data_IF_857677658293
#
_entry.id   IF_857677658293
#
_cell.length_a   1.000
_cell.length_b   1.000
_cell.length_c   1.000
_cell.angle_alpha   90.00
_cell.angle_beta   90.00
_cell.angle_gamma   90.00
#
_symmetry.space_group_name_H-M   'P 1'
#
loop_
_entity.id
_entity.type
_entity.pdbx_description
1 polymer ?
#
# COMPACT_ATOMS: atom_id res chain seq x y z
N UNK A 1 -8.89 14.94 -31.55
CA UNK A 1 -9.52 15.21 -30.58
C UNK A 1 -8.49 15.06 -29.39
N UNK A 2 -7.73 16.87 -29.44
CA UNK A 2 -6.70 16.66 -27.87
C UNK A 2 -7.10 16.93 -26.76
N UNK A 3 -7.29 16.19 -25.68
CA UNK A 3 -7.52 16.49 -24.22
C UNK A 3 -6.63 17.25 -23.78
N UNK A 4 -6.61 18.65 -24.07
CA UNK A 4 -5.45 19.31 -23.20
C UNK A 4 -5.66 19.08 -21.19
N UNK A 5 -5.24 18.54 -20.81
CA UNK A 5 -5.46 18.28 -19.22
C UNK A 5 -4.40 19.44 -18.86
N UNK A 6 -5.15 20.98 -17.93
CA UNK A 6 -4.41 22.03 -17.67
C UNK A 6 -3.87 21.55 -16.55
N UNK A 7 -2.58 22.50 -16.43
CA UNK A 7 -1.63 22.50 -15.03
C UNK A 7 -2.12 22.45 -14.32
N UNK A 8 -3.42 23.33 -14.12
CA UNK A 8 -3.58 24.46 -13.11
C UNK A 8 -4.62 23.47 -11.87
N UNK A 9 -5.15 22.20 -12.70
CA UNK A 9 -5.52 20.99 -12.24
C UNK A 9 -5.03 20.34 -11.30
N UNK A 10 -3.62 19.66 -11.41
CA UNK A 10 -2.73 19.04 -11.41
C UNK A 10 -2.24 19.42 -9.66
N UNK A 11 -2.16 20.98 -10.04
CA UNK A 11 -1.66 21.97 -8.40
C UNK A 11 -2.31 21.95 -7.76
N UNK A 12 -4.10 21.91 -7.80
CA UNK A 12 -5.02 21.74 -6.80
C UNK A 12 -4.98 20.46 -6.04
N UNK A 13 -4.88 19.38 -6.45
CA UNK A 13 -5.29 17.76 -6.13
C UNK A 13 -3.76 17.55 -5.24
N UNK A 14 -2.91 18.07 -6.22
CA UNK A 14 -1.09 17.96 -5.24
C UNK A 14 -1.18 18.94 -4.35
N UNK A 15 -1.70 20.13 -3.51
CA UNK A 15 -1.79 21.23 -2.67
C UNK A 15 -3.14 20.55 -1.72
N UNK A 16 -3.85 19.59 -1.99
CA UNK A 16 -5.22 19.15 -1.35
C UNK A 16 -4.70 17.67 -0.66
N UNK A 17 -3.58 17.19 -1.50
CA UNK A 17 -3.16 16.08 -1.06
C UNK A 17 -1.81 16.52 0.10
N UNK A 18 -1.32 17.28 -0.75
CA UNK A 18 0.15 17.88 0.75
C UNK A 18 -1.10 18.28 2.14
N UNK A 19 -2.00 19.17 1.81
CA UNK A 19 -2.55 19.57 3.11
C UNK A 19 -3.35 18.38 3.91
N UNK A 20 -3.58 17.36 3.65
CA UNK A 20 -4.42 16.41 4.24
C UNK A 20 -3.35 15.61 5.06
N UNK A 21 -1.80 15.68 4.18
CA UNK A 21 -0.75 15.32 5.15
C UNK A 21 -0.39 15.28 6.21
N UNK A 22 -0.55 16.68 6.08
CA UNK A 22 -0.38 17.78 7.15
C UNK A 22 -1.54 17.81 8.22
N UNK A 23 -2.41 17.67 8.00
CA UNK A 23 -4.01 18.39 8.50
C UNK A 23 -4.47 16.86 9.40
N UNK A 24 -3.52 15.65 8.86
CA UNK A 24 -4.05 14.40 9.99
C UNK A 24 -2.94 14.23 11.24
N UNK A 25 -2.04 15.36 11.03
CA UNK A 25 -1.25 15.23 12.69
C UNK A 25 -0.65 16.33 13.14
N UNK A 26 -1.93 16.84 12.98
CA UNK A 26 -1.35 18.11 14.28
C UNK A 26 -2.28 17.69 15.44
N UNK A 27 -2.13 16.89 16.09
CA UNK A 27 -2.73 16.52 17.38
C UNK A 27 -2.31 18.24 17.85
N UNK A 28 -2.83 18.84 18.58
CA UNK A 28 -3.36 19.88 19.08
C UNK A 28 -2.09 20.01 20.31
N UNK A 29 -1.11 20.80 20.26
CA UNK A 29 0.28 20.87 21.31
C UNK A 29 0.10 20.86 22.71
N UNK A 30 -1.08 20.93 22.79
CA UNK A 30 -1.79 21.56 24.01
C UNK A 30 -2.46 19.98 25.38
N UNK A 31 -2.35 18.85 24.64
CA UNK A 31 -2.80 17.59 24.97
C UNK A 31 -1.50 16.83 25.57
N UNK A 32 -1.55 16.47 26.75
CA UNK A 32 -1.09 15.67 27.38
C UNK A 32 -0.29 14.44 26.48
N UNK A 33 0.98 14.39 26.32
CA UNK A 33 1.63 12.89 25.52
C UNK A 33 0.69 11.37 25.70
N UNK A 34 -0.11 11.63 25.03
CA UNK A 34 -0.70 10.23 24.58
C UNK A 34 0.15 8.63 25.40
N UNK A 35 0.04 8.28 25.72
CA UNK A 35 0.34 7.16 26.13
C UNK A 35 0.27 5.64 24.54
N UNK A 36 1.50 4.62 24.23
CA UNK A 36 1.73 4.30 22.85
C UNK A 36 0.67 3.83 22.63
N UNK A 37 -0.56 3.10 24.01
CA UNK A 37 -1.90 2.27 23.28
C UNK A 37 -2.57 3.14 22.48
N UNK A 38 -2.85 4.51 23.47
CA UNK A 38 -3.84 5.87 23.13
C UNK A 38 -3.44 5.65 21.98
N UNK A 39 -2.41 6.32 21.28
CA UNK A 39 -1.69 6.45 19.84
C UNK A 39 -1.94 5.64 19.00
N UNK A 40 -1.86 3.88 19.48
CA UNK A 40 -1.99 3.36 18.49
C UNK A 40 -3.66 3.45 18.41
N UNK A 41 -4.37 3.27 19.33
CA UNK A 41 -6.25 3.60 19.24
C UNK A 41 -6.36 4.61 18.52
N UNK A 42 -6.33 5.65 18.72
CA UNK A 42 -6.45 7.08 17.93
C UNK A 42 -6.36 6.61 16.79
N UNK A 43 -4.95 6.35 16.47
CA UNK A 43 -4.68 6.12 14.73
C UNK A 43 -5.13 4.73 14.11
N UNK A 44 -6.09 4.08 14.40
CA UNK A 44 -6.80 3.25 14.06
C UNK A 44 -8.19 3.33 14.00
N UNK A 45 -8.39 4.49 14.83
CA UNK A 45 -10.04 5.53 14.49
C UNK A 45 -9.82 6.57 13.91
N UNK A 46 -8.84 6.89 13.73
CA UNK A 46 -8.74 8.03 12.43
C UNK A 46 -8.51 7.55 10.92
N UNK A 47 -7.79 6.31 11.02
CA UNK A 47 -7.14 5.88 9.63
C UNK A 47 -8.94 5.06 9.14
N UNK A 48 -9.50 4.63 10.21
CA UNK A 48 -10.50 4.01 9.34
C UNK A 48 -12.04 5.21 9.24
N UNK A 49 -11.93 6.32 9.91
CA UNK A 49 -12.45 7.57 9.39
C UNK A 49 -12.08 8.21 8.24
N UNK A 50 -11.22 8.17 7.98
CA UNK A 50 -10.12 8.60 6.92
C UNK A 50 -10.16 7.62 5.36
N UNK A 51 -10.66 6.14 5.79
CA UNK A 51 -11.01 5.29 4.97
C UNK A 51 -12.51 5.41 4.39
N UNK A 52 -13.45 6.39 4.98
CA UNK A 52 -14.82 6.03 4.67
C UNK A 52 -14.54 7.50 4.12
N UNK A 53 -13.87 8.60 4.40
CA UNK A 53 -14.67 9.47 4.00
C UNK A 53 -13.45 9.91 2.57
N UNK A 54 -12.61 9.51 2.66
CA UNK A 54 -11.88 8.90 1.50
C UNK A 54 -12.75 8.40 0.07
N UNK A 55 -13.45 7.31 0.76
CA UNK A 55 -14.63 6.28 -0.37
C UNK A 55 -15.74 6.83 -0.73
N UNK A 56 -16.14 8.01 0.77
CA UNK A 56 -17.00 9.30 -0.06
C UNK A 56 -17.17 9.90 -1.73
N UNK A 57 -15.99 9.84 -1.49
CA UNK A 57 -15.81 10.48 -2.99
C UNK A 57 -15.21 9.50 -4.46
N UNK A 58 -15.81 8.64 -3.95
CA UNK A 58 -15.51 7.25 -5.27
C UNK A 58 -16.27 7.46 -5.87
N UNK A 59 -17.65 7.77 -6.02
CA UNK A 59 -18.84 8.18 -6.97
C UNK A 59 -18.66 9.57 -7.92
N UNK A 60 -17.90 10.51 -7.73
CA UNK A 60 -17.41 11.12 -8.87
C UNK A 60 -15.42 10.51 -9.78
N UNK A 61 -16.61 10.97 -10.95
CA UNK A 61 -15.59 9.45 -11.95
C UNK A 61 -14.48 10.18 -11.66
N UNK A 62 -13.93 11.53 -11.78
CA UNK A 62 -12.82 12.44 -11.91
C UNK A 62 -11.55 12.05 -10.23
N UNK A 63 -12.30 11.72 -9.40
CA UNK A 63 -11.89 11.52 -8.11
C UNK A 63 -11.61 9.93 -7.79
N UNK A 64 -12.38 9.25 -8.97
CA UNK A 64 -12.41 7.50 -8.44
C UNK A 64 -11.24 7.06 -8.07
N UNK A 65 -10.22 7.28 -8.59
CA UNK A 65 -8.76 6.61 -8.32
C UNK A 65 -8.37 7.09 -7.70
N UNK A 66 -8.18 8.43 -7.21
CA UNK A 66 -7.60 8.77 -5.86
C UNK A 66 -8.28 8.59 -4.49
N UNK A 67 -9.53 8.60 -4.59
CA UNK A 67 -10.57 8.03 -3.20
C UNK A 67 -10.40 6.38 -3.17
N UNK A 68 -10.24 5.69 -4.12
CA UNK A 68 -9.88 4.08 -3.76
C UNK A 68 -8.42 3.72 -3.17
N UNK A 69 -7.72 4.89 -3.94
CA UNK A 69 -6.16 4.39 -3.39
C UNK A 69 -6.11 4.90 -2.00
N UNK A 70 -6.76 5.85 -1.23
CA UNK A 70 -6.47 6.54 -0.45
C UNK A 70 -7.22 5.94 0.77
N UNK A 71 -8.18 5.17 0.20
CA UNK A 71 -9.15 3.81 1.34
C UNK A 71 -8.12 3.07 1.40
N UNK A 72 -7.65 2.56 0.79
CA UNK A 72 -6.69 1.35 0.20
C UNK A 72 -5.66 1.54 1.14
N UNK A 73 -5.11 2.88 1.54
CA UNK A 73 -3.99 3.01 2.31
C UNK A 73 -4.68 3.32 4.05
N UNK A 74 -5.70 3.50 4.13
CA UNK A 74 -6.11 4.20 5.26
C UNK A 74 -6.78 2.45 5.54
N UNK A 75 -7.25 1.71 5.34
CA UNK A 75 -7.51 0.66 5.31
C UNK A 75 -6.34 -0.55 5.81
N UNK A 76 -5.37 -0.64 4.96
CA UNK A 76 -4.04 -1.12 5.22
C UNK A 76 -3.50 -0.75 6.59
N UNK A 77 -3.33 0.93 7.07
CA UNK A 77 -2.77 1.04 8.43
C UNK A 77 -3.91 0.62 9.02
N UNK A 78 -5.27 0.42 8.97
CA UNK A 78 -5.86 0.27 10.18
C UNK A 78 -5.77 -1.36 10.86
N UNK A 79 -5.57 -2.21 9.35
CA UNK A 79 -5.30 -3.42 9.32
C UNK A 79 -4.11 -4.08 10.28
N UNK A 80 -2.99 -2.88 10.24
CA UNK A 80 -1.44 -3.01 10.77
C UNK A 80 -1.58 -2.84 12.13
N UNK A 81 -2.74 -1.55 12.49
CA UNK A 81 -3.18 -1.59 14.17
C UNK A 81 -3.45 -2.29 14.79
N UNK A 82 -5.09 -2.39 14.44
CA UNK A 82 -5.86 -3.62 15.08
C UNK A 82 -5.38 -4.77 16.14
N UNK A 83 -4.67 -5.41 15.39
CA UNK A 83 -4.03 -6.40 15.92
C UNK A 83 -2.97 -6.37 17.01
N UNK A 84 -2.88 -5.06 17.04
CA UNK A 84 -2.06 -4.71 18.45
C UNK A 84 -2.74 -4.06 19.63
N UNK A 85 -4.17 -3.83 19.63
CA UNK A 85 -5.51 -3.25 20.35
C UNK A 85 -6.37 -4.70 20.67
N UNK A 86 -5.94 -5.84 19.90
CA UNK A 86 -6.78 -7.16 20.39
C UNK A 86 -6.98 -7.79 22.09
N UNK A 87 -5.72 -7.59 22.46
CA UNK A 87 -6.00 -8.07 23.49
C UNK A 87 -6.86 -7.30 24.61
N UNK A 88 -7.34 -5.97 24.28
CA UNK A 88 -8.22 -5.29 25.35
C UNK A 88 -9.39 -6.03 25.22
N UNK A 89 -10.54 -5.48 26.22
CA UNK A 89 -11.50 -6.03 26.55
C UNK A 89 -12.65 -5.60 25.41
N UNK A 90 -12.05 -5.05 24.01
CA UNK A 90 -12.76 -4.65 22.89
C UNK A 90 -12.78 -5.92 21.91
N UNK A 91 -11.88 -6.79 22.60
CA UNK A 91 -11.49 -7.59 21.28
C UNK A 91 -12.64 -8.13 19.90
N UNK A 92 -13.16 -8.59 20.17
CA UNK A 92 -14.48 -8.57 19.38
C UNK A 92 -14.91 -7.28 18.39
N UNK A 93 -14.42 -6.13 18.58
CA UNK A 93 -14.90 -5.37 18.21
C UNK A 93 -13.35 -4.70 17.05
N UNK A 94 -12.38 -5.31 17.41
CA UNK A 94 -11.02 -4.99 16.85
C UNK A 94 -11.02 -6.33 15.59
N UNK A 95 -11.76 -6.94 16.51
CA UNK A 95 -11.82 -8.10 15.28
C UNK A 95 -12.85 -8.04 14.00
N UNK A 96 -14.03 -7.46 14.47
CA UNK A 96 -14.89 -6.77 13.85
C UNK A 96 -14.22 -5.46 12.92
N UNK A 97 -13.30 -4.82 13.46
CA UNK A 97 -12.76 -4.04 12.52
C UNK A 97 -11.53 -4.44 11.90
N UNK A 98 -11.08 -5.37 12.28
CA UNK A 98 -9.87 -6.11 11.19
C UNK A 98 -10.75 -7.19 9.72
N UNK A 99 -12.03 -7.13 10.23
CA UNK A 99 -12.31 -8.58 9.54
C UNK A 99 -13.25 -7.69 7.91
N UNK A 100 -14.01 -6.32 8.69
CA UNK A 100 -14.82 -5.60 7.54
C UNK A 100 -13.94 -4.35 7.28
N UNK A 101 -12.49 -4.19 7.61
CA UNK A 101 -11.01 -3.20 6.94
C UNK A 101 -10.84 -3.98 5.74
N UNK A 102 -10.62 -5.58 6.05
CA UNK A 102 -9.85 -6.47 4.80
C UNK A 102 -10.75 -6.39 3.75
N UNK A 103 -11.97 -6.90 4.63
CA UNK A 103 -13.25 -7.18 3.04
C UNK A 103 -13.50 -5.83 1.97
N UNK A 104 -13.57 -4.71 2.99
CA UNK A 104 -13.27 -3.30 2.19
C UNK A 104 -12.02 -3.46 0.82
N UNK A 105 -10.75 -3.89 1.71
CA UNK A 105 -9.74 -3.90 0.71
C UNK A 105 -9.86 -5.01 -0.07
N UNK A 106 -10.30 -5.82 -0.04
CA UNK A 106 -10.48 -7.10 -1.04
C UNK A 106 -11.39 -6.59 -2.15
N UNK A 107 -12.74 -6.03 -1.77
CA UNK A 107 -13.69 -5.95 -2.85
C UNK A 107 -13.06 -4.78 -3.89
N UNK A 108 -12.38 -3.51 -3.38
CA UNK A 108 -11.71 -3.08 -4.27
C UNK A 108 -10.27 -2.77 -4.47
N UNK A 109 -9.78 -4.07 -4.86
CA UNK A 109 -8.47 -4.73 -5.24
C UNK A 109 -8.36 -5.22 -6.66
N UNK A 110 -9.50 -5.50 -7.19
CA UNK A 110 -9.16 -5.26 -9.19
C UNK A 110 -9.64 -4.10 -9.20
N UNK A 111 -9.96 -3.36 -8.30
CA UNK A 111 -9.76 -1.65 -9.20
C UNK A 111 -8.54 -1.30 -9.13
N UNK A 112 -7.63 -1.60 -8.36
CA UNK A 112 -6.52 -1.09 -8.00
C UNK A 112 -5.60 -1.93 -8.58
N UNK A 113 -5.72 -3.09 -9.36
CA UNK A 113 -4.51 -3.66 -9.76
C UNK A 113 -4.60 -3.55 -11.17
N UNK A 114 -5.61 -2.58 -12.07
CA UNK A 114 -5.70 -2.33 -13.00
C UNK A 114 -5.11 -1.06 -13.20
N UNK A 115 -5.40 0.03 -11.96
CA UNK A 115 -4.32 1.04 -11.71
C UNK A 115 -3.07 0.66 -11.56
N UNK A 116 -2.72 -0.06 -11.16
CA UNK A 116 -1.05 -0.46 -11.18
C UNK A 116 -0.07 -1.34 -12.22
N UNK A 117 -0.88 -1.73 -12.99
CA UNK A 117 -0.79 -1.71 -14.43
C UNK A 117 -0.62 -0.44 -15.44
N UNK A 118 -1.34 0.70 -14.93
CA UNK A 118 -1.43 2.08 -16.46
C UNK A 118 -0.37 2.49 -15.73
N UNK A 119 0.27 2.58 -13.85
CA UNK A 119 1.48 3.04 -13.55
C UNK A 119 2.72 2.33 -13.79
N UNK A 120 2.26 0.83 -13.98
CA UNK A 120 3.94 0.58 -14.68
C UNK A 120 4.17 0.51 -15.77
N UNK A 121 3.01 0.56 -16.96
CA UNK A 121 3.62 0.86 -18.11
C UNK A 121 4.08 2.46 -18.50
N UNK A 122 3.52 3.54 -17.74
CA UNK A 122 4.15 4.46 -17.75
C UNK A 122 5.04 4.60 -17.24
N UNK A 123 5.75 3.97 -15.83
CA UNK A 123 7.13 3.75 -15.33
C UNK A 123 8.01 3.32 -16.51
N UNK A 124 7.59 2.17 -17.30
CA UNK A 124 8.36 1.49 -18.06
C UNK A 124 8.63 2.62 -19.25
N UNK A 125 7.56 2.85 -19.76
CA UNK A 125 7.56 4.13 -20.97
C UNK A 125 8.58 4.97 -20.74
N UNK A 126 8.82 5.78 -19.14
CA UNK A 126 9.56 6.76 -19.01
C UNK A 126 11.07 6.33 -18.68
N UNK A 127 11.35 5.30 -18.81
CA UNK A 127 12.59 4.39 -18.08
C UNK A 127 13.79 3.97 -19.01
N UNK A 128 12.67 3.34 -20.36
CA UNK A 128 13.39 2.28 -20.94
C UNK A 128 13.22 2.41 -22.73
N UNK A 129 12.46 3.84 -22.60
CA UNK A 129 12.31 4.49 -24.02
C UNK A 129 12.61 5.78 -24.04
N UNK A 130 13.34 5.68 -25.37
CA UNK A 130 13.68 7.62 -25.55
C UNK A 130 13.21 7.80 -26.75
N UNK A 131 12.79 8.80 -26.93
CA UNK A 131 11.98 9.42 -27.93
C UNK A 131 10.79 8.63 -28.65
N UNK A 132 10.50 8.97 -30.26
CA UNK A 132 9.90 7.83 -30.98
C UNK A 132 9.78 6.51 -30.23
N UNK A 133 10.21 5.82 -30.32
CA UNK A 133 9.67 4.53 -29.50
C UNK A 133 8.84 4.39 -28.47
N UNK A 134 9.92 5.47 -27.39
CA UNK A 134 8.78 5.38 -25.86
C UNK A 134 7.44 5.96 -26.32
N UNK A 135 6.89 6.50 -27.23
CA UNK A 135 5.56 6.89 -27.74
C UNK A 135 4.62 5.62 -27.94
N UNK A 136 5.32 4.80 -28.86
CA UNK A 136 4.76 3.65 -29.64
C UNK A 136 5.03 2.63 -29.06
N UNK A 137 5.90 2.15 -27.60
CA UNK A 137 5.91 1.33 -27.07
C UNK A 137 4.56 1.43 -25.67
N UNK A 138 4.26 3.00 -25.19
CA UNK A 138 3.26 3.12 -24.52
C UNK A 138 1.82 2.95 -25.30
N UNK A 139 1.73 3.52 -26.63
CA UNK A 139 0.68 2.95 -26.99
C UNK A 139 0.14 1.89 -27.64
N UNK A 140 1.39 0.99 -27.62
CA UNK A 140 1.32 -0.68 -27.75
C UNK A 140 0.79 -0.89 -26.66
N UNK A 141 1.68 -0.57 -25.89
CA UNK A 141 0.92 -1.62 -24.20
C UNK A 141 -0.24 -0.78 -23.87
N UNK A 142 -0.54 0.12 -23.86
CA UNK A 142 -1.79 0.62 -23.54
C UNK A 142 -3.40 0.23 -24.53
N UNK A 143 -2.99 0.09 -25.65
CA UNK A 143 -3.84 -0.37 -26.67
C UNK A 143 -4.38 -2.08 -26.04
N UNK A 144 -3.15 -2.82 -25.84
CA UNK A 144 -2.88 -4.35 -25.43
C UNK A 144 -3.99 -4.13 -24.14
N UNK A 145 -4.25 -3.30 -23.03
CA UNK A 145 -4.61 -3.29 -21.91
C UNK A 145 -6.05 -3.13 -22.06
N UNK A 146 -6.15 -1.92 -23.35
CA UNK A 146 -7.87 -1.59 -23.69
C UNK A 146 -8.60 -2.91 -24.14
N UNK A 147 -8.25 -3.80 -25.30
CA UNK A 147 -8.43 -4.68 -25.66
C UNK A 147 -8.43 -5.96 -24.50
N UNK A 148 -7.63 -6.40 -23.71
CA UNK A 148 -7.90 -7.19 -22.63
C UNK A 148 -9.36 -6.68 -21.97
N UNK A 149 -10.07 -5.61 -21.85
CA UNK A 149 -10.80 -4.83 -21.09
C UNK A 149 -11.71 -5.14 -21.94
N UNK A 150 -12.03 -4.98 -23.56
CA UNK A 150 -12.81 -4.82 -24.22
C UNK A 150 -13.46 -6.34 -24.09
N UNK A 151 -12.84 -7.33 -23.50
CA UNK A 151 -13.61 -8.90 -23.36
C UNK A 151 -14.04 -8.25 -21.21
N UNK A 152 -13.71 -7.52 -20.95
CA UNK A 152 -14.98 -7.87 -19.71
C UNK A 152 -15.61 -6.42 -19.61
N UNK A 153 -16.09 -6.23 -20.81
CA UNK A 153 -17.09 -4.48 -20.86
C UNK A 153 -18.11 -4.97 -20.04
N UNK A 154 -18.18 -5.74 -19.08
CA UNK A 154 -19.74 -6.02 -17.85
C UNK A 154 -19.11 -5.27 -16.79
N UNK A 155 -18.17 -4.50 -16.51
CA UNK A 155 -17.20 -4.00 -15.41
C UNK A 155 -17.95 -2.89 -14.98
N UNK A 156 -18.38 -1.71 -15.71
CA UNK A 156 -18.98 -0.77 -14.86
C UNK A 156 -20.05 -0.88 -13.74
N UNK A 157 -20.81 -1.77 -14.10
CA UNK A 157 -22.14 -2.52 -12.28
C UNK A 157 -21.10 -3.28 -11.68
N UNK A 158 -19.79 -3.65 -12.08
CA UNK A 158 -19.20 -4.72 -11.25
C UNK A 158 -18.40 -3.74 -10.54
N UNK A 159 -17.84 -2.34 -10.98
CA UNK A 159 -16.88 -1.25 -10.26
C UNK A 159 -18.22 -0.63 -9.09
N UNK A 160 -18.86 -0.06 -9.67
CA UNK A 160 -20.07 0.58 -8.68
C UNK A 160 -20.71 0.23 -7.44
N UNK A 161 -21.15 -1.70 -7.72
CA UNK A 161 -22.05 -2.68 -7.19
C UNK A 161 -20.45 -3.14 -6.17
N UNK A 162 -19.45 -2.87 -6.66
CA UNK A 162 -17.87 -3.04 -5.70
C UNK A 162 -17.73 -1.88 -4.52
N UNK A 163 -17.99 -0.97 -5.10
CA UNK A 163 -17.63 0.35 -4.11
C UNK A 163 -18.91 0.57 -3.76
N UNK A 164 -20.11 0.06 -3.58
CA UNK A 164 -21.65 0.56 -2.91
C UNK A 164 -20.99 -0.84 -2.18
N UNK A 165 -20.33 -2.33 -2.09
CA UNK A 165 -20.13 -3.03 -0.50
C UNK A 165 -19.00 -2.60 0.07
N UNK A 166 -18.27 -2.14 -0.56
CA UNK A 166 -17.19 -1.84 0.16
C UNK A 166 -17.51 -0.58 1.17
N UNK A 167 -18.25 0.41 0.64
CA UNK A 167 -18.67 1.58 1.45
C UNK A 167 -19.60 0.59 2.66
N UNK A 168 -19.88 -0.30 2.56
CA UNK A 168 -20.77 -1.04 3.62
C UNK A 168 -19.81 -1.15 4.69
N UNK A 169 -18.79 -2.36 4.11
CA UNK A 169 -17.91 -2.98 5.10
C UNK A 169 -17.33 -1.78 5.54
N UNK A 170 -16.55 -1.13 5.36
CA UNK A 170 -15.97 0.44 5.80
C UNK A 170 -16.86 1.36 6.31
N UNK A 171 -18.48 1.47 6.92
CA UNK A 171 -19.35 1.83 7.52
C UNK A 171 -19.15 0.86 9.07
N UNK A 172 -19.37 -0.86 8.92
CA UNK A 172 -19.30 -1.67 9.65
C UNK A 172 -17.91 -1.59 10.46
N UNK A 173 -17.21 -1.21 10.05
CA UNK A 173 -15.52 -0.95 10.70
C UNK A 173 -15.73 0.23 11.01
N UNK A 174 -16.38 1.13 11.24
CA UNK A 174 -16.74 2.75 11.35
C UNK A 174 -17.00 2.48 12.72
N UNK A 175 -18.44 2.03 12.93
CA UNK A 175 -19.24 1.46 13.90
C UNK A 175 -18.13 0.40 15.17
N UNK A 176 -17.42 -0.58 14.83
CA UNK A 176 -17.26 -1.14 15.39
C UNK A 176 -15.50 -0.66 16.08
N UNK A 177 -14.64 0.01 15.16
CA UNK A 177 -13.66 1.06 15.59
C UNK A 177 -14.72 2.20 16.74
N UNK A 178 -15.24 2.71 16.51
CA UNK A 178 -16.03 3.49 17.46
C UNK A 178 -16.37 3.31 19.13
N UNK A 179 -17.01 1.85 19.31
CA UNK A 179 -17.59 1.32 20.07
C UNK A 179 -16.19 1.02 21.08
N UNK A 180 -14.78 0.68 20.38
CA UNK A 180 -14.01 0.48 21.48
C UNK A 180 -13.31 1.78 22.53
N UNK A 181 -13.77 1.51 23.75
CA UNK A 181 -13.39 2.51 24.55
C UNK A 181 -12.33 2.40 25.05
N UNK A 182 -12.38 3.92 25.59
CA UNK A 182 -10.76 4.63 25.79
C UNK A 182 -10.14 3.86 27.13
N UNK A 183 -10.68 3.24 27.87
CA UNK A 183 -10.23 2.50 28.86
C UNK A 183 -9.43 1.39 28.96
N UNK A 184 -9.72 0.78 27.22
CA UNK A 184 -8.83 -0.92 27.31
C UNK A 184 -7.61 -0.60 27.32
N UNK A 185 -7.00 -0.64 28.28
CA UNK A 185 -5.43 -0.78 28.46
C UNK A 185 -4.83 -1.35 27.40
N UNK A 186 -3.75 -0.57 26.39
CA UNK A 186 -2.90 -1.34 25.35
C UNK A 186 -2.36 -2.57 26.68
N UNK A 187 -2.05 -3.99 26.15
CA UNK A 187 -1.11 -4.79 26.65
C UNK A 187 0.36 -3.84 25.64
N UNK A 188 0.99 -2.99 26.34
CA UNK A 188 1.82 -2.32 25.59
C UNK A 188 3.14 -3.55 25.41
N UNK A 189 3.68 -4.41 25.67
CA UNK A 189 4.10 -5.64 26.04
C UNK A 189 3.63 -6.06 24.69
N UNK A 190 2.91 -6.20 24.97
CA UNK A 190 2.18 -7.41 23.61
C UNK A 190 2.42 -6.24 22.25
N UNK A 191 1.82 -5.60 22.35
CA UNK A 191 1.93 -4.18 21.16
C UNK A 191 3.66 -4.73 20.63
N UNK A 192 4.44 -4.54 21.71
CA UNK A 192 5.71 -4.59 21.04
C UNK A 192 6.09 -5.54 20.82
N UNK A 193 6.15 -7.15 21.56
CA UNK A 193 6.14 -7.94 20.85
C UNK A 193 5.83 -8.28 19.21
N UNK A 194 4.76 -7.68 19.14
CA UNK A 194 4.30 -8.25 17.91
C UNK A 194 4.79 -7.17 16.85
N UNK A 195 5.28 -6.16 16.96
CA UNK A 195 6.01 -5.14 16.48
C UNK A 195 7.32 -5.86 15.94
N UNK A 196 7.89 -6.24 17.14
CA UNK A 196 9.29 -6.92 16.96
C UNK A 196 9.31 -8.34 16.57
N UNK A 197 8.09 -9.09 16.59
CA UNK A 197 7.61 -10.18 15.50
C UNK A 197 7.78 -9.93 14.13
N UNK A 198 7.15 -8.69 14.14
CA UNK A 198 6.79 -8.43 12.39
C UNK A 198 8.07 -8.43 11.72
N UNK A 199 9.09 -7.44 12.41
CA UNK A 199 10.57 -6.82 12.23
C UNK A 199 11.55 -8.23 11.97
N UNK A 200 11.42 -9.31 12.83
CA UNK A 200 12.12 -10.08 12.89
C UNK A 200 11.92 -11.38 12.43
N UNK A 201 10.53 -12.09 11.60
CA UNK A 201 10.12 -12.83 10.75
C UNK A 201 10.43 -12.27 9.38
N UNK A 202 10.52 -10.86 8.88
CA UNK A 202 10.55 -10.54 7.54
C UNK A 202 11.61 -10.78 7.27
N UNK A 203 12.81 -10.03 8.58
CA UNK A 203 14.43 -10.37 8.35
C UNK A 203 14.85 -12.10 8.24
N UNK A 204 13.93 -12.61 9.02
CA UNK A 204 14.23 -14.06 8.35
C UNK A 204 13.89 -14.74 7.32
N UNK A 205 12.81 -14.49 7.24
CA UNK A 205 11.95 -14.97 5.30
C UNK A 205 12.89 -14.25 4.46
N UNK A 206 13.05 -12.86 4.49
CA UNK A 206 14.02 -12.41 3.67
C UNK A 206 15.05 -12.92 2.87
N UNK A 207 15.81 -13.21 4.09
CA UNK A 207 16.73 -14.42 3.91
C UNK A 207 16.96 -15.65 3.13
N UNK A 208 15.72 -16.36 3.43
CA UNK A 208 15.42 -17.50 2.92
C UNK A 208 14.83 -17.17 1.58
N UNK A 209 13.78 -16.59 1.39
CA UNK A 209 13.13 -15.99 0.31
C UNK A 209 14.85 -15.62 -1.29
N UNK A 210 15.43 -15.23 -0.58
CA UNK A 210 16.61 -14.39 -1.30
C UNK A 210 17.60 -15.84 -1.76
N UNK A 211 17.64 -16.46 -0.75
CA UNK A 211 18.38 -17.79 -1.26
C UNK A 211 17.43 -18.56 -2.21
N UNK A 212 16.18 -18.76 -2.17
CA UNK A 212 15.27 -20.05 -2.75
C UNK A 212 14.60 -18.99 -3.86
N UNK A 213 14.63 -18.24 -4.09
CA UNK A 213 13.59 -17.07 -4.97
C UNK A 213 12.41 -17.44 -5.06
N UNK A 214 11.72 -17.19 -3.61
CA UNK A 214 10.16 -17.69 -2.65
C UNK A 214 9.66 -16.28 -3.35
N UNK A 215 9.24 -16.23 -4.12
CA UNK A 215 7.80 -15.02 -4.68
C UNK A 215 6.67 -15.26 -3.22
N UNK A 216 5.95 -16.72 -2.90
CA UNK A 216 4.85 -16.27 -1.56
C UNK A 216 5.99 -15.88 -0.13
N UNK A 217 7.05 -16.46 0.38
CA UNK A 217 7.73 -15.64 0.81
C UNK A 217 8.21 -14.50 0.73
N UNK A 218 8.32 -13.45 -0.38
CA UNK A 218 8.79 -11.98 -0.34
C UNK A 218 7.40 -11.67 -0.29
N UNK A 219 6.11 -11.94 -0.90
CA UNK A 219 5.44 -11.42 -0.74
C UNK A 219 4.83 -11.36 0.66
N UNK A 220 5.08 -12.41 1.86
CA UNK A 220 4.63 -12.12 3.28
C UNK A 220 5.82 -10.72 3.82
N UNK A 221 6.79 -11.46 3.39
CA UNK A 221 7.86 -10.04 3.75
C UNK A 221 7.87 -8.79 3.59
N UNK A 222 7.11 -8.71 2.31
CA UNK A 222 6.55 -7.31 1.87
C UNK A 222 5.16 -6.73 2.94
N UNK A 223 4.55 -7.27 3.30
CA UNK A 223 3.24 -7.22 4.25
C UNK A 223 3.76 -6.92 5.60
N UNK A 224 4.75 -7.31 6.16
CA UNK A 224 5.24 -7.52 7.91
C UNK A 224 6.37 -6.27 7.84
N UNK A 225 6.87 -6.28 6.65
CA UNK A 225 7.84 -4.73 6.33
C UNK A 225 6.72 -3.36 6.33
N UNK A 226 6.11 -4.08 5.42
CA UNK A 226 4.70 -2.81 5.44
C UNK A 226 4.02 -1.79 6.72
N UNK A 227 3.39 -3.34 7.23
CA UNK A 227 3.10 -3.34 8.67
C UNK A 227 3.57 -2.85 9.85
N UNK A 228 4.95 -2.92 9.81
CA UNK A 228 5.84 -2.49 10.71
C UNK A 228 6.06 -0.94 10.33
N UNK A 229 6.17 -0.75 8.59
CA UNK A 229 6.34 1.05 8.42
C UNK A 229 4.88 1.32 8.81
N UNK A 230 3.77 1.10 8.71
CA UNK A 230 3.13 1.75 9.15
C UNK A 230 2.33 2.08 10.63
N UNK A 231 2.90 1.20 11.15
CA UNK A 231 2.95 1.41 12.69
C UNK A 231 3.68 2.37 13.24
N UNK A 232 5.19 2.15 12.76
CA UNK A 232 5.89 3.08 13.35
C UNK A 232 5.80 4.48 12.81
N UNK A 233 4.78 4.71 11.92
CA UNK A 233 4.54 5.61 11.32
C UNK A 233 3.48 6.60 11.97
N UNK A 234 2.88 6.17 13.31
CA UNK A 234 1.49 6.51 14.09
C UNK A 234 2.74 7.33 15.67
N UNK A 235 4.18 7.31 15.56
CA UNK A 235 4.84 7.72 16.54
C UNK A 235 5.33 9.17 16.24
N UNK A 236 5.37 8.99 15.00
CA UNK A 236 6.28 10.35 14.29
C UNK A 236 7.66 10.81 14.78
N UNK A 237 7.45 12.29 14.91
CA UNK A 237 8.58 12.94 16.11
C UNK A 237 9.23 12.22 17.24
N UNK A 238 8.13 11.04 17.53
CA UNK A 238 9.30 10.29 18.89
C UNK A 238 9.27 9.52 18.95
N UNK A 239 9.72 8.96 17.43
CA UNK A 239 11.24 7.75 17.23
C UNK A 239 12.31 7.93 17.33
N UNK A 240 12.98 7.09 17.81
CA UNK A 240 14.41 7.15 18.30
C UNK A 240 15.35 7.37 16.72
N UNK A 241 16.54 7.88 16.58
CA UNK A 241 17.23 7.20 15.43
C UNK A 241 16.93 5.95 14.68
N UNK A 242 17.30 4.76 15.58
CA UNK A 242 17.09 3.24 15.08
C UNK A 242 15.94 3.05 14.35
N UNK A 243 14.76 3.50 14.97
CA UNK A 243 13.02 3.17 14.63
C UNK A 243 12.38 3.93 13.46
N UNK A 244 13.47 5.33 13.29
CA UNK A 244 13.27 6.33 12.43
C UNK A 244 14.01 5.33 11.00
N UNK A 245 15.26 4.80 10.91
CA UNK A 245 15.84 4.24 10.27
C UNK A 245 15.32 2.83 9.36
N UNK A 246 15.32 2.00 10.75
CA UNK A 246 14.07 0.50 10.52
C UNK A 246 13.02 1.31 9.63
N UNK A 247 12.03 2.14 9.93
CA UNK A 247 11.04 2.32 9.43
C UNK A 247 11.18 2.35 8.07
N UNK A 248 12.40 3.42 8.18
CA UNK A 248 12.45 4.41 6.46
C UNK A 248 12.86 2.81 5.84
N UNK A 249 13.95 2.04 5.78
CA UNK A 249 14.33 0.63 5.45
C UNK A 249 12.76 -0.16 4.71
N UNK A 250 12.18 -0.49 5.91
CA UNK A 250 10.73 -1.14 5.69
C UNK A 250 10.16 -0.44 4.69
N UNK A 251 9.62 0.46 4.55
CA UNK A 251 8.83 1.18 3.50
C UNK A 251 9.25 1.47 2.24
N UNK A 252 10.90 1.19 2.11
CA UNK A 252 11.99 1.11 0.83
C UNK A 252 11.84 -0.02 0.03
N UNK A 253 12.03 -1.27 1.15
CA UNK A 253 11.58 -2.95 0.69
C UNK A 253 10.03 -3.11 0.25
N UNK A 254 9.42 -2.56 1.06
CA UNK A 254 7.79 -2.68 0.69
C UNK A 254 7.87 -2.26 -0.62
N UNK A 255 7.88 -0.86 -0.77
CA UNK A 255 8.12 -0.43 -1.85
C UNK A 255 8.26 -1.20 -3.13
N UNK A 256 9.76 -1.69 -3.02
CA UNK A 256 10.22 -2.58 -3.99
C UNK A 256 9.73 -3.50 -4.48
N UNK A 257 9.25 -4.55 -3.25
CA UNK A 257 8.69 -5.94 -3.66
C UNK A 257 7.44 -5.49 -4.09
N UNK A 258 6.62 -4.71 -3.56
CA UNK A 258 5.25 -3.64 -4.57
C UNK A 258 6.05 -3.35 -5.78
N UNK A 259 6.41 -2.81 -6.41
CA UNK A 259 6.97 -2.60 -7.95
C UNK A 259 7.00 -3.99 -8.72
N UNK A 260 7.89 -4.50 -8.38
CA UNK A 260 8.52 -6.26 -8.51
C UNK A 260 6.75 -6.88 -8.77
N UNK A 261 6.18 -7.18 -8.16
CA UNK A 261 4.48 -7.46 -8.33
C UNK A 261 3.92 -7.51 -9.35
N UNK A 262 4.02 -6.15 -9.37
CA UNK A 262 3.11 -4.71 -10.01
C UNK A 262 3.75 -4.99 -11.92
N UNK A 263 5.75 -5.45 -11.85
CA UNK A 263 5.79 -6.09 -13.34
C UNK A 263 5.40 -7.20 -13.37
N UNK A 264 5.40 -8.31 -12.61
CA UNK A 264 4.92 -9.79 -12.56
C UNK A 264 3.41 -9.34 -13.09
N UNK A 265 2.48 -9.30 -12.59
CA UNK A 265 1.29 -8.97 -13.24
C UNK A 265 1.26 -8.69 -14.15
N UNK A 266 1.79 -7.44 -14.70
CA UNK A 266 1.71 -6.94 -15.94
C UNK A 266 2.25 -7.80 -17.38
N UNK A 267 3.17 -8.22 -16.57
CA UNK A 267 3.82 -9.87 -17.54
C UNK A 267 2.82 -10.53 -17.77
N UNK A 268 1.90 -11.12 -16.98
CA UNK A 268 1.03 -11.64 -16.76
C UNK A 268 0.15 -11.43 -17.84
N UNK A 269 -0.26 -10.78 -17.87
CA UNK A 269 -1.26 -9.86 -18.60
C UNK A 269 -0.82 -9.50 -20.18
N UNK A 270 0.23 -9.28 -20.20
CA UNK A 270 0.93 -9.32 -21.75
C UNK A 270 0.68 -10.40 -22.73
N UNK A 271 1.10 -11.31 -21.93
CA UNK A 271 1.32 -13.09 -22.26
C UNK A 271 -0.01 -13.26 -22.80
N UNK A 272 -0.79 -12.97 -21.99
CA UNK A 272 -2.38 -13.49 -22.23
C UNK A 272 -2.77 -12.35 -23.91
N UNK A 273 -2.55 -10.75 -24.07
CA UNK A 273 -2.56 -10.12 -25.01
C UNK A 273 -1.97 -10.87 -26.54
N UNK A 274 -0.86 -11.10 -26.32
CA UNK A 274 0.28 -12.17 -27.44
C UNK A 274 -0.68 -12.42 -28.33
N UNK A 275 -1.28 -13.37 -28.46
CA UNK A 275 -2.01 -13.82 -29.57
C UNK A 275 -2.56 -12.95 -30.38
N UNK A 276 -3.09 -11.84 -29.78
CA UNK A 276 -3.84 -10.38 -30.21
C UNK A 276 -2.48 -9.87 -30.96
N UNK A 277 -1.03 -9.49 -30.66
CA UNK A 277 -0.47 -8.91 -31.26
C UNK A 277 0.13 -9.83 -32.28
N UNK A 278 0.24 -11.18 -32.16
CA UNK A 278 1.27 -12.15 -33.11
C UNK A 278 1.13 -11.36 -34.56
N UNK A 279 2.65 -11.41 -35.19
CA UNK A 279 3.07 -10.72 -36.45
C UNK A 279 3.32 -9.72 -36.03
N UNK A 280 3.40 -9.00 -35.10
CA UNK A 280 4.03 -7.46 -35.23
C UNK A 280 5.15 -7.54 -34.71
N UNK A 281 6.10 -6.48 -35.57
CA UNK A 281 7.37 -6.49 -35.22
C UNK A 281 7.74 -5.86 -34.00
N UNK A 282 6.59 -5.12 -33.03
CA UNK A 282 6.97 -4.61 -31.71
C UNK A 282 7.11 -5.33 -30.49
N UNK A 283 6.07 -6.42 -30.74
CA UNK A 283 6.42 -7.82 -29.40
C UNK A 283 7.75 -8.01 -29.10
N UNK A 284 9.16 -8.00 -29.94
CA UNK A 284 10.39 -8.18 -29.51
C UNK A 284 10.57 -6.92 -29.12
N UNK A 285 10.15 -6.12 -29.13
CA UNK A 285 10.87 -4.22 -28.63
C UNK A 285 10.11 -4.36 -27.31
N UNK A 286 8.72 -4.62 -27.25
CA UNK A 286 8.17 -5.36 -26.04
C UNK A 286 8.44 -6.00 -25.06
N UNK A 287 9.03 -6.70 -25.36
CA UNK A 287 9.69 -8.39 -24.48
C UNK A 287 10.52 -7.65 -24.22
N UNK A 288 11.52 -7.06 -24.75
CA UNK A 288 12.90 -7.13 -24.40
C UNK A 288 12.75 -5.51 -23.37
N UNK A 289 12.12 -4.65 -23.40
CA UNK A 289 11.49 -3.35 -22.27
C UNK A 289 10.91 -3.97 -21.19
N UNK A 290 10.05 -5.17 -21.02
CA UNK A 290 9.42 -5.85 -20.19
C UNK A 290 10.63 -6.39 -19.31
N UNK A 291 11.72 -6.95 -20.05
CA UNK A 291 12.43 -8.14 -19.53
C UNK A 291 13.86 -7.43 -18.69
N UNK A 292 14.30 -6.00 -19.42
CA UNK A 292 15.12 -4.59 -18.71
C UNK A 292 14.43 -4.18 -17.58
N UNK A 293 13.12 -4.00 -17.68
CA UNK A 293 12.23 -3.26 -16.23
C UNK A 293 12.11 -4.69 -15.06
N UNK A 294 11.90 -5.53 -15.29
CA UNK A 294 12.17 -6.63 -14.27
C UNK A 294 13.47 -6.82 -13.91
N UNK A 295 14.90 -6.76 -14.46
CA UNK A 295 16.01 -7.28 -14.14
C UNK A 295 16.21 -5.78 -13.28
N UNK A 296 15.91 -4.53 -13.93
CA UNK A 296 15.96 -3.41 -12.51
C UNK A 296 15.37 -3.62 -11.56
N UNK A 297 14.05 -4.13 -11.57
CA UNK A 297 13.00 -4.13 -10.43
C UNK A 297 13.86 -5.01 -9.20
N UNK A 298 14.09 -6.33 -9.99
CA UNK A 298 15.02 -7.33 -8.83
C UNK A 298 15.97 -6.71 -8.34
N UNK A 299 16.95 -6.41 -9.22
CA UNK A 299 17.85 -5.26 -8.94
C UNK A 299 17.71 -4.15 -7.75
N UNK A 300 16.82 -3.81 -7.64
CA UNK A 300 16.34 -2.61 -6.66
C UNK A 300 15.75 -3.67 -5.11
N UNK A 301 15.36 -4.42 -5.72
CA UNK A 301 14.25 -5.67 -4.49
C UNK A 301 15.61 -6.02 -3.81
N UNK A 302 16.64 -6.41 -4.34
CA UNK A 302 17.60 -7.14 -3.55
C UNK A 302 18.35 -6.22 -2.90
N UNK A 303 18.97 -4.43 -3.16
CA UNK A 303 19.26 -3.54 -2.62
C UNK A 303 18.54 -3.52 -1.52
N UNK A 304 17.16 -3.07 -1.53
CA UNK A 304 16.59 -2.96 -0.57
C UNK A 304 16.11 -3.72 0.39
N UNK A 305 16.81 -5.43 0.28
CA UNK A 305 16.52 -6.11 0.89
C UNK A 305 17.75 -6.24 1.40
N UNK A 306 19.47 -6.44 1.06
CA UNK A 306 20.26 -6.28 1.71
C UNK A 306 19.96 -4.73 2.80
N UNK A 307 19.59 -3.38 2.31
CA UNK A 307 19.56 -2.22 3.27
C UNK A 307 18.92 -2.82 4.60
N UNK A 308 18.12 -3.14 4.27
CA UNK A 308 16.68 -3.41 5.31
C UNK A 308 17.35 -5.16 6.17
N UNK A 309 18.15 -5.70 6.04
CA UNK A 309 18.98 -6.81 6.15
C UNK A 309 20.20 -5.80 7.87
N UNK A 310 20.60 -4.98 7.05
CA UNK A 310 21.52 -4.38 7.89
C UNK A 310 21.22 -3.13 9.02
N UNK A 311 19.73 -3.37 9.10
CA UNK A 311 19.77 -2.70 10.32
C UNK A 311 19.92 -3.60 11.46
N UNK A 312 20.54 -2.49 12.32
CA UNK A 312 20.71 -3.54 13.62
C UNK A 312 19.75 -4.05 14.79
N UNK A 313 19.28 -5.11 14.65
CA UNK A 313 18.63 -5.74 15.55
C UNK A 313 18.21 -5.38 16.46
N UNK A 314 19.82 -5.42 17.53
CA UNK A 314 19.93 -4.95 19.14
C UNK A 314 19.35 -3.51 19.04
N UNK A 315 19.92 -2.65 18.50
CA UNK A 315 19.62 -1.18 18.33
C UNK A 315 17.87 -1.26 18.00
N UNK A 316 17.29 -1.62 17.39
CA UNK A 316 15.93 -1.62 17.02
C UNK A 316 14.60 -2.07 18.51
N UNK A 317 15.15 -3.44 18.69
CA UNK A 317 14.74 -4.01 20.06
C UNK A 317 14.97 -2.93 21.14
N UNK A 318 15.95 -2.36 21.41
CA UNK A 318 16.05 -1.74 22.45
C UNK A 318 15.16 -0.08 22.45
N UNK A 319 15.32 0.40 21.17
CA UNK A 319 14.59 1.13 21.05
C UNK A 319 13.16 1.10 20.98
N UNK A 320 12.75 0.24 20.81
CA UNK A 320 11.39 -0.12 21.20
C UNK A 320 10.73 -0.51 22.58
N UNK A 321 11.64 -0.91 22.94
CA UNK A 321 11.62 -0.88 24.86
C UNK A 321 11.39 0.36 25.58
N UNK A 322 12.33 1.27 25.22
CA UNK A 322 12.05 2.39 25.08
C UNK A 322 10.64 3.16 24.60
N UNK A 323 10.36 3.00 23.78
CA UNK A 323 8.82 3.47 23.30
C UNK A 323 7.98 2.68 23.95
N UNK A 324 7.43 1.50 24.52
CA UNK A 324 6.40 1.37 25.05
C UNK A 324 6.64 1.49 26.52
N UNK A 325 7.43 1.23 27.36
CA UNK A 325 8.19 1.56 28.26
C UNK A 325 7.35 3.07 28.93
#
# INVERSE_FOLDING_TARGET
MKIEWGREQITSVSRYIYRMERDAFIISTNTPPLDAGERILAALQASVRAAEKALADAHIASMRREAIRLTRRELKKARALAPLVRNTTSGLLVDGTLEFASKANQLLGPLRDRDALIRSIQRISERFTDGEPRRVTRTVLLATLVFAESDRRDEGHYSEGAIARARRSVRAAVECVTSIKHDAQLDARAARAALLWNFDSCRRELREALDEDDLVRLHECRKKASSFALVLSVFGAQLASPLVRARSRARALASALGEDRDFALLDVEMRAARAQLAGSPLISAIDETLRLARLESNARMEDGARAYLRVSRSRVHRAMEALFD
#
